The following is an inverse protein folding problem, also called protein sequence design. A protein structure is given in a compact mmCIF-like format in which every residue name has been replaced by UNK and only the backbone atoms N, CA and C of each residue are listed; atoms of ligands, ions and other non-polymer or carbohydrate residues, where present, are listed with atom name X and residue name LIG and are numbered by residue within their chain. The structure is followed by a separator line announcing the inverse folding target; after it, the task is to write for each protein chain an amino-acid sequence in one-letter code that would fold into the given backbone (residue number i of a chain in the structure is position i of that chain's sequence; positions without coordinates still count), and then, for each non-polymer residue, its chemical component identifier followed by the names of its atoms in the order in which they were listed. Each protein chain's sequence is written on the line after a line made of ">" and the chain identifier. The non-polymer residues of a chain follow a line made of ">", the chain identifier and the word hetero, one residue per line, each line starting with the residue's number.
data_IF_352260651056
#
_entry.id   IF_352260651056
#
_cell.length_a   1.000
_cell.length_b   1.000
_cell.length_c   1.000
_cell.angle_alpha   90.00
_cell.angle_beta   90.00
_cell.angle_gamma   90.00
#
_symmetry.space_group_name_H-M   'P 1'
#
loop_
_entity.id
_entity.type
_entity.pdbx_description
1 polymer ?
#
# COMPACT_ATOMS: atom_id res chain seq x y z
N UNK A 1 -39.05 -11.69 -6.12
CA UNK A 1 -38.23 -10.72 -5.31
C UNK A 1 -36.86 -11.64 -4.70
N UNK A 2 -37.15 -12.74 -4.35
CA UNK A 2 -35.36 -13.10 -4.01
C UNK A 2 -34.11 -13.43 -4.34
N UNK A 3 -34.44 -13.68 -6.17
CA UNK A 3 -33.10 -14.11 -6.37
C UNK A 3 -32.59 -12.72 -6.75
N UNK A 4 -33.51 -11.22 -7.21
CA UNK A 4 -32.64 -10.33 -7.74
C UNK A 4 -31.82 -9.05 -6.69
N UNK A 5 -32.62 -9.86 -5.25
CA UNK A 5 -32.00 -9.23 -4.18
C UNK A 5 -30.45 -9.53 -4.04
N UNK A 6 -30.43 -11.12 -4.12
CA UNK A 6 -29.05 -11.86 -4.37
C UNK A 6 -28.45 -11.24 -5.27
N UNK A 7 -28.43 -11.70 -6.18
CA UNK A 7 -27.83 -10.65 -7.75
C UNK A 7 -26.95 -9.52 -7.35
N UNK A 8 -28.14 -8.82 -6.89
CA UNK A 8 -27.85 -7.21 -6.68
C UNK A 8 -26.81 -7.27 -4.72
N UNK A 9 -26.82 -7.88 -4.44
CA UNK A 9 -26.04 -8.41 -3.37
C UNK A 9 -24.61 -8.61 -3.32
N UNK A 10 -24.73 -9.67 -4.85
CA UNK A 10 -23.24 -10.55 -4.90
C UNK A 10 -22.38 -9.35 -5.90
N UNK A 11 -23.59 -8.00 -6.86
CA UNK A 11 -22.73 -7.54 -7.41
C UNK A 11 -21.55 -6.57 -6.52
N UNK A 12 -22.14 -5.82 -5.16
CA UNK A 12 -21.92 -4.77 -5.06
C UNK A 12 -20.90 -5.35 -3.90
N UNK A 13 -20.58 -6.86 -3.59
CA UNK A 13 -19.16 -7.26 -2.72
C UNK A 13 -18.17 -7.86 -4.68
N UNK A 14 -18.18 -7.85 -5.15
CA UNK A 14 -17.68 -7.99 -6.50
C UNK A 14 -16.96 -6.52 -6.71
N UNK A 15 -18.04 -5.67 -6.82
CA UNK A 15 -17.43 -4.22 -7.06
C UNK A 15 -16.36 -4.15 -5.53
N UNK A 16 -16.60 -3.88 -4.65
CA UNK A 16 -16.02 -3.44 -3.48
C UNK A 16 -14.60 -4.37 -2.99
N UNK A 17 -14.43 -5.73 -4.01
CA UNK A 17 -13.93 -6.56 -3.96
C UNK A 17 -12.47 -6.07 -4.63
N UNK A 18 -13.09 -5.49 -6.33
CA UNK A 18 -12.25 -4.96 -7.35
C UNK A 18 -11.60 -3.54 -6.86
N UNK A 19 -12.09 -2.89 -6.10
CA UNK A 19 -11.64 -1.91 -5.82
C UNK A 19 -10.52 -2.19 -5.14
N UNK A 20 -11.13 -2.65 -3.78
CA UNK A 20 -9.87 -2.93 -2.96
C UNK A 20 -8.43 -3.31 -3.58
N UNK A 21 -8.45 -4.84 -4.70
CA UNK A 21 -7.36 -5.16 -5.22
C UNK A 21 -6.80 -3.85 -5.84
N UNK A 22 -7.04 -3.28 -6.62
CA UNK A 22 -6.83 -1.99 -7.54
C UNK A 22 -6.28 -0.88 -6.46
N UNK A 23 -6.41 -0.47 -4.98
CA UNK A 23 -5.92 0.01 -4.48
C UNK A 23 -4.63 -0.47 -3.55
N UNK A 24 -4.85 -2.00 -3.39
CA UNK A 24 -3.74 -2.37 -2.47
C UNK A 24 -2.39 -2.59 -3.93
N UNK A 25 -2.59 -2.99 -5.36
CA UNK A 25 -1.89 -2.73 -6.31
C UNK A 25 -0.92 -1.35 -6.16
N UNK A 26 -1.97 -0.16 -6.43
CA UNK A 26 -1.27 0.93 -6.25
C UNK A 26 0.16 1.31 -4.93
N UNK A 27 -0.44 0.31 -3.91
CA UNK A 27 0.09 1.11 -3.07
C UNK A 27 1.52 0.21 -2.89
N UNK A 28 1.25 -1.13 -3.42
CA UNK A 28 2.35 -1.92 -3.73
C UNK A 28 3.41 -1.01 -4.80
N UNK A 29 2.79 -0.72 -5.92
CA UNK A 29 3.54 0.07 -6.88
C UNK A 29 4.41 1.19 -6.25
N UNK A 30 3.64 2.27 -5.31
CA UNK A 30 3.83 3.07 -4.79
C UNK A 30 5.58 2.84 -4.14
N UNK A 31 5.14 1.56 -2.86
CA UNK A 31 6.08 0.78 -2.08
C UNK A 31 7.30 0.74 -3.47
N UNK A 32 7.17 -0.23 -4.28
CA UNK A 32 8.36 -0.58 -5.01
C UNK A 32 9.11 1.05 -5.55
N UNK A 33 8.59 1.73 -5.57
CA UNK A 33 9.25 2.83 -6.59
C UNK A 33 9.89 3.67 -5.18
N UNK A 34 8.98 4.05 -3.93
CA UNK A 34 9.85 4.48 -2.67
C UNK A 34 10.75 3.60 -2.21
N UNK A 35 11.07 2.52 -2.16
CA UNK A 35 12.38 1.39 -1.90
C UNK A 35 13.68 1.42 -2.91
N UNK A 36 13.14 2.05 -3.97
CA UNK A 36 14.21 2.18 -5.50
C UNK A 36 14.55 3.50 -4.80
N UNK A 37 13.82 5.18 -4.50
CA UNK A 37 14.36 6.22 -4.19
C UNK A 37 15.23 6.07 -3.12
N UNK A 38 15.33 5.14 -2.13
CA UNK A 38 15.69 4.69 -0.74
C UNK A 38 17.15 4.48 -1.49
N UNK A 39 16.87 3.16 -2.35
CA UNK A 39 18.18 2.85 -2.52
C UNK A 39 19.20 3.64 -2.96
N UNK A 40 18.76 4.61 -4.13
CA UNK A 40 19.40 5.94 -4.46
C UNK A 40 20.21 6.62 -3.84
N UNK A 41 19.56 7.22 -2.59
CA UNK A 41 19.66 8.09 -1.58
C UNK A 41 20.99 7.61 -1.01
N UNK A 42 20.83 6.30 -0.35
CA UNK A 42 22.02 5.68 0.48
C UNK A 42 23.13 5.33 -0.49
N UNK A 43 23.16 5.60 -1.86
CA UNK A 43 24.35 5.17 -3.17
C UNK A 43 24.74 6.04 -3.07
N UNK A 44 23.96 7.69 -3.15
CA UNK A 44 24.36 9.00 -3.14
C UNK A 44 24.98 9.85 -1.96
N UNK A 45 24.63 8.95 -0.69
CA UNK A 45 25.02 8.96 0.83
C UNK A 45 26.51 8.41 0.84
N UNK A 46 26.78 7.38 0.54
CA UNK A 46 27.95 6.68 0.88
C UNK A 46 29.07 7.25 0.22
N UNK A 47 29.45 8.08 -1.00
CA UNK A 47 30.44 9.05 -1.44
C UNK A 47 30.71 10.00 -0.55
N UNK A 48 29.96 10.50 0.08
CA UNK A 48 29.98 12.29 0.50
C UNK A 48 31.20 11.68 2.10
N UNK A 49 31.49 12.49 2.47
CA UNK A 49 32.46 12.77 4.24
C UNK A 49 31.47 12.68 4.77
N UNK A 50 30.99 12.00 5.74
CA UNK A 50 29.95 12.68 6.69
C UNK A 50 29.83 13.52 7.39
N UNK A 51 31.30 14.17 7.53
CA UNK A 51 30.82 15.80 8.06
C UNK A 51 30.03 16.64 6.75
N UNK A 52 29.85 16.31 5.83
CA UNK A 52 28.74 16.71 4.77
C UNK A 52 27.77 16.98 5.20
N UNK A 53 26.96 18.48 5.42
CA UNK A 53 25.52 18.77 5.30
C UNK A 53 25.06 18.38 4.61
N UNK A 54 24.85 17.63 3.20
CA UNK A 54 24.47 17.18 2.47
C UNK A 54 23.93 15.28 3.22
N UNK A 55 24.98 14.83 4.08
CA UNK A 55 24.85 13.48 4.45
C UNK A 55 23.52 13.61 5.37
N UNK A 56 23.46 14.84 6.64
CA UNK A 56 22.29 15.37 7.43
C UNK A 56 20.77 15.57 6.55
N UNK A 57 21.26 16.19 5.64
CA UNK A 57 20.21 16.23 4.93
C UNK A 57 19.19 15.32 3.71
N UNK A 58 20.21 14.22 3.11
CA UNK A 58 19.92 12.71 2.99
C UNK A 58 19.21 11.96 4.53
N UNK A 59 19.95 12.22 5.23
CA UNK A 59 19.46 11.53 6.47
C UNK A 59 18.41 11.56 6.80
N UNK A 60 17.86 12.98 6.95
CA UNK A 60 16.89 13.31 6.91
C UNK A 60 15.23 13.08 5.95
N UNK A 61 15.94 13.04 4.86
CA UNK A 61 14.91 12.76 3.53
C UNK A 61 14.16 10.97 3.90
N UNK A 62 15.83 10.49 4.19
CA UNK A 62 15.42 9.18 4.22
C UNK A 62 14.52 8.81 5.63
N UNK A 63 14.49 9.51 6.71
CA UNK A 63 13.40 9.41 7.84
C UNK A 63 12.46 9.40 7.44
N UNK A 64 12.32 10.88 6.66
CA UNK A 64 10.76 11.08 6.16
C UNK A 64 10.01 9.83 5.32
N UNK A 65 10.65 9.40 3.99
CA UNK A 65 10.09 8.36 3.58
C UNK A 65 10.01 6.88 3.97
N UNK A 66 11.18 6.56 5.52
CA UNK A 66 10.78 5.61 6.12
C UNK A 66 9.03 5.85 7.16
N UNK A 67 9.15 6.87 7.67
CA UNK A 67 7.70 7.39 8.20
C UNK A 67 6.31 7.23 6.95
N UNK A 68 6.98 7.43 5.74
CA UNK A 68 6.14 6.97 4.75
C UNK A 68 5.49 5.95 3.75
N UNK A 69 6.96 4.75 4.00
CA UNK A 69 6.82 3.77 4.17
C UNK A 69 5.91 2.96 5.15
N UNK A 70 6.12 3.31 5.98
CA UNK A 70 4.85 2.59 7.71
C UNK A 70 3.81 3.12 7.32
N UNK A 71 3.22 4.20 6.82
CA UNK A 71 2.05 4.61 6.54
C UNK A 71 1.38 3.64 5.24
N UNK A 72 1.95 3.57 4.29
CA UNK A 72 2.14 2.44 3.44
C UNK A 72 1.41 1.44 3.99
N UNK A 73 2.54 0.36 4.43
CA UNK A 73 2.18 -0.62 4.93
C UNK A 73 0.80 -0.84 5.73
N UNK A 74 0.49 0.23 7.12
CA UNK A 74 -0.50 0.22 7.60
C UNK A 74 -2.32 0.29 6.81
N UNK A 75 -1.75 1.34 5.88
CA UNK A 75 -2.77 1.18 4.64
C UNK A 75 -2.79 -0.02 3.90
N UNK A 76 -1.83 -0.68 3.20
CA UNK A 76 -2.07 -2.49 2.81
C UNK A 76 -2.46 -3.26 3.46
N UNK A 77 -2.12 -3.00 5.35
CA UNK A 77 -2.91 -4.42 5.53
C UNK A 77 -4.69 -4.21 6.05
N UNK A 78 -4.82 -2.84 6.25
CA UNK A 78 -6.10 -2.24 6.45
C UNK A 78 -6.43 -2.47 5.31
N UNK A 79 -6.47 -2.63 3.92
CA UNK A 79 -7.34 -3.11 2.70
C UNK A 79 -7.40 -4.64 2.56
N UNK A 80 -5.99 -5.40 2.57
CA UNK A 80 -6.10 -6.29 2.82
C UNK A 80 -6.89 -7.32 3.77
N UNK A 81 -7.07 -6.57 4.82
CA UNK A 81 -7.97 -6.82 6.17
C UNK A 81 -9.52 -7.09 5.68
N UNK A 82 -9.45 -5.70 5.04
CA UNK A 82 -11.30 -5.76 4.51
C UNK A 82 -11.30 -6.54 3.11
N UNK A 83 -10.66 -7.01 2.47
CA UNK A 83 -10.47 -8.24 1.28
C UNK A 83 -10.84 -8.96 2.12
N UNK A 84 -10.07 -9.32 2.93
CA UNK A 84 -10.53 -10.67 3.17
C UNK A 84 -11.91 -10.96 4.04
N UNK A 85 -12.68 -9.79 4.78
CA UNK A 85 -14.02 -9.74 5.16
C UNK A 85 -14.65 -9.52 3.88
N UNK A 86 -14.78 -9.45 2.76
CA UNK A 86 -15.32 -9.35 1.72
C UNK A 86 -15.14 -10.41 1.14
N UNK A 87 -14.25 -11.27 0.98
CA UNK A 87 -13.85 -12.43 0.05
C UNK A 87 -14.83 -13.55 1.23
N UNK A 88 -14.77 -13.65 2.47
CA UNK A 88 -15.52 -14.23 3.60
C UNK A 88 -17.46 -14.17 3.39
N UNK A 89 -17.61 -12.61 3.48
CA UNK A 89 -18.90 -12.61 3.11
C UNK A 89 -19.22 -13.02 1.46
N UNK A 90 -19.17 -12.53 0.94
CA UNK A 90 -19.21 -13.49 -0.51
C UNK A 90 -19.05 -15.14 -0.62
N UNK A 91 -18.19 -15.64 -0.07
CA UNK A 91 -18.54 -17.23 -0.04
C UNK A 91 -19.18 -17.75 1.35
N UNK A 92 -19.72 -16.44 2.00
CA UNK A 92 -20.99 -17.08 2.64
C UNK A 92 -22.40 -17.30 1.90
N UNK A 93 -22.24 -15.97 1.28
CA UNK A 93 -23.54 -15.60 0.47
C UNK A 93 -23.59 -16.83 -0.58
N UNK A 94 -22.61 -17.54 -0.70
CA UNK A 94 -23.04 -19.03 -2.03
C UNK A 94 -23.19 -19.80 -1.10
#
# INVERSE_FOLDING_TARGET
>A
MGIVTQTVGQQKYIGMQKDLEYKIDLIKEAKLNLTMSMTELVNVGTDLDPSNPMVKQLQARKEKLHQLEKKLDMQLQMYETQLQIVQQNMSSLR
#
